data_IF_824792516171
#
_entry.id   IF_824792516171
#
_cell.length_a   1.000
_cell.length_b   1.000
_cell.length_c   1.000
_cell.angle_alpha   90.00
_cell.angle_beta   90.00
_cell.angle_gamma   90.00
#
_symmetry.space_group_name_H-M   'P 1'
#
loop_
_entity.id
_entity.type
_entity.pdbx_description
1 polymer ?
#
# COMPACT_ATOMS: atom_id res chain seq x y z
N UNK A 1 -13.62 -3.97 -10.19
CA UNK A 1 -12.12 -3.88 -9.40
C UNK A 1 -12.99 -2.84 -8.06
N UNK A 2 -14.00 -3.19 -7.40
CA UNK A 2 -15.11 -2.62 -6.87
C UNK A 2 -13.97 -1.87 -5.50
N UNK A 3 -13.17 -2.09 -4.76
CA UNK A 3 -12.20 -1.83 -4.12
C UNK A 3 -11.39 -0.51 -4.59
N UNK A 4 -10.92 -0.96 -5.57
CA UNK A 4 -9.86 -0.04 -6.73
C UNK A 4 -10.97 1.28 -7.29
N UNK A 5 -12.39 1.34 -7.46
CA UNK A 5 -12.93 2.48 -7.72
C UNK A 5 -13.40 3.19 -6.95
N UNK A 6 -13.48 2.61 -5.80
CA UNK A 6 -14.45 2.88 -4.50
C UNK A 6 -13.17 4.21 -3.71
N UNK A 7 -11.86 3.24 -3.65
CA UNK A 7 -10.86 4.04 -3.04
C UNK A 7 -10.25 5.16 -4.29
N UNK A 8 -10.63 4.92 -4.99
CA UNK A 8 -10.31 6.15 -6.39
C UNK A 8 -11.35 6.76 -6.03
N UNK A 9 -12.56 7.03 -6.01
CA UNK A 9 -13.62 7.94 -5.39
C UNK A 9 -13.87 8.61 -4.32
N UNK A 10 -13.08 7.75 -3.11
CA UNK A 10 -13.13 8.59 -2.26
C UNK A 10 -11.39 9.90 -2.25
N UNK A 11 -10.62 9.70 -3.57
CA UNK A 11 -9.45 10.31 -3.61
C UNK A 11 -8.39 9.74 -3.20
N UNK A 12 -8.77 8.68 -2.78
CA UNK A 12 -7.28 7.76 -1.84
C UNK A 12 -7.11 6.68 -3.25
N UNK A 13 -6.51 6.41 -4.16
CA UNK A 13 -6.40 5.60 -5.31
C UNK A 13 -5.40 4.18 -4.75
N UNK A 14 -5.38 2.91 -5.02
CA UNK A 14 -4.19 2.38 -4.02
C UNK A 14 -3.24 2.24 -5.06
N UNK A 15 -2.02 2.49 -3.80
CA UNK A 15 -0.49 2.81 -4.15
C UNK A 15 -0.26 2.03 -5.47
N UNK A 16 0.63 2.05 -6.58
CA UNK A 16 0.70 1.60 -8.05
C UNK A 16 -0.40 1.16 -8.29
N UNK A 17 -1.45 1.50 -8.84
CA UNK A 17 -2.42 0.93 -9.28
C UNK A 17 -2.33 2.21 -10.55
N UNK A 18 -2.19 1.63 -11.48
CA UNK A 18 -1.82 2.18 -12.96
C UNK A 18 -3.50 2.47 -13.76
N UNK A 19 -4.30 1.78 -13.55
CA UNK A 19 -5.74 2.35 -13.99
C UNK A 19 -6.53 3.45 -13.05
N UNK A 20 -6.07 3.41 -11.67
CA UNK A 20 -6.84 4.33 -11.48
C UNK A 20 -5.78 5.71 -10.42
N UNK A 21 -4.90 5.47 -11.53
CA UNK A 21 -3.67 6.82 -11.43
C UNK A 21 -2.80 6.87 -9.49
N UNK A 22 -2.92 5.93 -9.06
CA UNK A 22 -1.96 5.23 -7.70
C UNK A 22 -1.10 5.11 -7.66
N UNK A 23 -0.32 5.40 -9.16
CA UNK A 23 1.05 5.34 -9.81
C UNK A 23 1.35 6.32 -10.03
N UNK A 24 1.40 7.08 -9.77
CA UNK A 24 1.30 8.97 -9.49
C UNK A 24 1.47 9.53 -8.24
N UNK A 25 2.19 10.45 -7.86
CA UNK A 25 2.83 11.35 -7.08
C UNK A 25 1.59 12.76 -6.91
N UNK A 26 0.60 12.43 -5.90
CA UNK A 26 -1.12 13.21 -5.50
C UNK A 26 -0.45 13.82 -4.49
N UNK A 27 0.09 14.24 -3.59
CA UNK A 27 0.09 15.07 -2.72
C UNK A 27 1.61 15.47 -2.04
N UNK A 28 1.85 16.53 -1.95
CA UNK A 28 2.74 17.05 -1.13
C UNK A 28 3.92 17.79 -1.76
N UNK A 29 4.83 18.56 -1.32
CA UNK A 29 5.91 19.08 -1.72
C UNK A 29 6.41 18.36 -2.61
N UNK A 30 6.75 18.63 -3.83
CA UNK A 30 7.78 16.97 -4.75
C UNK A 30 9.26 17.74 -4.67
N UNK A 31 10.04 17.87 -3.66
CA UNK A 31 11.53 17.37 -3.57
C UNK A 31 12.26 16.94 -4.53
N UNK A 32 13.21 16.49 -5.09
CA UNK A 32 13.83 15.62 -5.79
C UNK A 32 13.84 14.25 -5.02
N UNK A 33 14.63 14.28 -3.77
CA UNK A 33 14.87 13.20 -3.15
C UNK A 33 13.83 12.27 -2.68
N UNK A 34 12.34 12.92 -2.34
CA UNK A 34 11.05 12.45 -2.08
C UNK A 34 10.32 11.80 -3.62
N UNK A 35 10.52 12.16 -4.31
CA UNK A 35 9.69 12.33 -5.65
C UNK A 35 11.01 10.19 -5.71
N UNK A 36 12.09 10.91 -5.82
CA UNK A 36 12.96 9.43 -6.12
C UNK A 36 12.74 8.52 -5.52
N UNK A 37 12.67 8.52 -3.93
CA UNK A 37 12.37 7.62 -3.21
C UNK A 37 10.53 7.04 -3.08
N UNK A 38 9.33 7.49 -3.98
CA UNK A 38 8.44 7.09 -4.30
C UNK A 38 8.52 6.19 -5.61
N UNK A 39 9.41 6.93 -6.30
CA UNK A 39 9.25 6.43 -7.33
C UNK A 39 10.22 4.75 -7.64
N UNK A 40 11.28 4.98 -6.53
CA UNK A 40 11.68 3.69 -5.80
C UNK A 40 10.80 2.61 -5.65
N UNK A 41 9.88 3.13 -4.68
CA UNK A 41 8.23 2.41 -4.68
C UNK A 41 7.34 1.66 -5.08
N UNK A 42 7.63 2.25 -6.35
CA UNK A 42 6.54 1.90 -7.63
C UNK A 42 7.44 0.87 -7.98
N UNK A 43 8.92 0.82 -8.52
CA UNK A 43 9.40 -0.14 -9.10
C UNK A 43 9.75 -1.60 -8.03
N UNK A 44 9.49 -1.32 -7.36
CA UNK A 44 9.41 -2.78 -6.24
C UNK A 44 7.49 -3.47 -6.19
N UNK A 45 7.14 -2.27 -6.09
CA UNK A 45 5.60 -3.01 -6.40
C UNK A 45 4.92 -2.07 -7.12
N UNK A 46 4.55 -2.97 -8.47
CA UNK A 46 4.38 -2.38 -10.10
C UNK A 46 3.10 -2.51 -10.57
N UNK A 47 2.52 -3.11 -9.34
CA UNK A 47 1.02 -3.64 -9.17
C UNK A 47 0.16 -2.61 -8.27
N UNK A 48 -1.35 -2.40 -8.45
CA UNK A 48 -1.79 -2.01 -6.80
C UNK A 48 -1.83 -2.80 -5.84
N UNK A 49 -1.32 -1.88 -4.79
CA UNK A 49 -1.49 -2.55 -3.20
C UNK A 49 -2.69 -2.85 -2.84
N UNK A 50 -3.18 -4.00 -3.64
CA UNK A 50 -4.46 -4.54 -3.38
C UNK A 50 -3.88 -6.22 -2.85
N UNK A 51 -3.85 -6.71 -1.97
CA UNK A 51 -3.56 -8.27 -1.27
C UNK A 51 -4.95 -8.80 -0.45
N UNK A 52 -5.35 -9.84 -0.69
CA UNK A 52 -6.38 -11.00 -0.03
C UNK A 52 -6.00 -11.88 0.92
N UNK A 53 -5.69 -11.42 2.34
CA UNK A 53 -4.83 -11.78 3.06
C UNK A 53 -5.56 -13.15 3.83
N UNK A 54 -6.67 -13.34 3.72
CA UNK A 54 -7.94 -14.23 4.30
C UNK A 54 -9.30 -14.66 3.19
N UNK A 55 -9.38 -15.81 3.41
CA UNK A 55 -10.57 -16.15 3.27
C UNK A 55 -11.16 -17.49 3.58
N UNK A 56 -12.48 -17.11 4.36
CA UNK A 56 -13.25 -18.06 5.11
C UNK A 56 -15.00 -18.07 4.27
N UNK A 57 -15.29 -19.74 4.02
CA UNK A 57 -16.22 -19.75 3.21
C UNK A 57 -16.76 -21.57 3.75
N UNK A 58 -17.99 -21.79 4.11
CA UNK A 58 -18.78 -23.04 3.97
C UNK A 58 -18.40 -23.68 3.06
N UNK A 59 -17.72 -24.73 2.96
CA UNK A 59 -17.68 -25.99 1.97
C UNK A 59 -18.73 -26.74 1.40
N UNK A 60 -19.07 -26.24 0.23
CA UNK A 60 -20.10 -26.59 -0.50
C UNK A 60 -20.88 -27.69 -0.27
N UNK A 61 -20.19 -28.89 -0.57
CA UNK A 61 -20.41 -30.34 -0.19
C UNK A 61 -20.00 -30.61 1.27
N UNK A 62 -19.31 -30.75 1.68
CA UNK A 62 -19.22 -31.24 2.88
C UNK A 62 -19.51 -30.47 4.04
N UNK A 63 -20.10 -28.93 3.87
CA UNK A 63 -20.80 -27.95 4.70
C UNK A 63 -20.13 -27.75 6.30
N UNK A 64 -19.05 -27.69 6.13
CA UNK A 64 -17.91 -27.61 7.04
C UNK A 64 -17.16 -26.29 6.70
N UNK A 65 -16.82 -24.92 7.77
CA UNK A 65 -16.34 -23.81 7.26
C UNK A 65 -14.86 -24.53 7.78
N UNK A 66 -14.57 -23.38 6.45
CA UNK A 66 -13.00 -23.04 6.15
C UNK A 66 -12.16 -21.71 6.11
N UNK A 67 -11.16 -21.70 6.67
CA UNK A 67 -10.34 -20.71 6.84
C UNK A 67 -9.24 -20.77 5.86
N UNK A 68 -8.48 -19.71 5.09
CA UNK A 68 -6.92 -19.91 4.10
C UNK A 68 -6.63 -18.69 4.55
N UNK A 69 -5.47 -18.67 4.60
CA UNK A 69 -4.72 -17.59 4.92
C UNK A 69 -3.48 -17.38 4.13
N UNK A 70 -2.88 -16.16 3.29
CA UNK A 70 -1.83 -15.71 2.51
C UNK A 70 -1.37 -15.21 2.92
N UNK A 71 -0.04 -15.23 2.88
CA UNK A 71 0.99 -13.80 3.70
C UNK A 71 1.19 -13.01 2.94
N UNK A 72 1.75 -12.01 3.35
CA UNK A 72 1.61 -10.64 2.70
C UNK A 72 3.05 -11.00 1.67
N UNK A 73 2.32 -10.50 -0.16
CA UNK A 73 3.28 -11.27 -0.41
C UNK A 73 4.97 -10.18 -0.21
N UNK A 74 6.06 -10.54 -1.08
CA UNK A 74 7.73 -10.09 -0.81
C UNK A 74 7.60 -8.23 -1.19
N UNK A 75 7.20 -7.79 -2.19
CA UNK A 75 6.55 -6.51 -2.93
C UNK A 75 5.66 -5.76 -2.00
N UNK A 76 5.28 -6.28 -1.47
CA UNK A 76 4.54 -5.45 -0.18
C UNK A 76 5.09 -4.94 1.29
N UNK A 77 5.88 -6.37 1.31
CA UNK A 77 6.31 -6.52 2.61
C UNK A 77 7.75 -5.17 2.75
N UNK A 78 8.29 -5.34 1.32
CA UNK A 78 9.34 -4.65 1.63
C UNK A 78 9.46 -2.47 1.24
N UNK A 79 8.09 -2.56 0.22
CA UNK A 79 7.46 -1.01 0.20
C UNK A 79 6.67 -0.25 1.80
N UNK A 80 6.56 -1.30 2.47
CA UNK A 80 5.69 -0.99 3.75
C UNK A 80 6.50 -0.56 4.36
N UNK A 81 7.86 -1.08 4.24
CA UNK A 81 9.31 -1.44 5.32
C UNK A 81 9.68 0.11 4.94
N UNK A 82 10.15 -0.20 3.97
CA UNK A 82 10.50 1.35 3.11
C UNK A 82 10.25 2.53 3.57
N UNK A 83 8.94 2.55 3.88
CA UNK A 83 7.38 3.58 4.39
C UNK A 83 8.28 4.04 5.33
N UNK A 84 7.79 3.00 6.15
CA UNK A 84 8.71 2.73 8.12
C UNK A 84 9.74 3.63 8.05
N UNK A 85 10.44 3.36 7.65
CA UNK A 85 12.07 4.13 7.70
C UNK A 85 11.76 5.25 7.02
N UNK A 86 11.44 5.87 6.05
CA UNK A 86 11.08 6.88 5.60
C UNK A 86 10.62 7.52 6.35
N UNK A 87 9.42 7.21 7.47
CA UNK A 87 8.61 8.21 7.96
C UNK A 87 9.33 8.23 9.63
N UNK A 88 10.25 7.51 10.22
CA UNK A 88 10.80 7.36 11.37
C UNK A 88 11.97 8.77 10.76
N UNK A 89 12.72 8.47 10.31
CA UNK A 89 13.84 9.27 10.05
C UNK A 89 13.28 10.57 9.48
N UNK A 90 12.19 10.58 8.95
CA UNK A 90 11.61 12.34 9.33
C UNK A 90 11.06 12.86 10.31
N UNK A 91 10.45 12.03 11.26
CA UNK A 91 10.50 12.57 12.85
C UNK A 91 11.64 12.70 13.46
N UNK A 92 12.18 11.48 13.34
CA UNK A 92 13.64 12.16 14.37
C UNK A 92 14.14 13.35 13.73
N UNK A 93 14.14 13.76 12.32
CA UNK A 93 14.65 15.19 11.98
C UNK A 93 13.53 15.97 12.17
N UNK A 94 12.75 15.95 12.64
CA UNK A 94 12.07 17.50 13.43
C UNK A 94 11.49 16.77 14.45
N UNK A 95 12.06 17.37 15.62
CA UNK A 95 11.79 16.64 17.08
C UNK A 95 11.01 17.25 17.16
N UNK A 96 10.01 17.60 18.40
CA UNK A 96 8.43 18.38 18.27
C UNK A 96 8.43 19.11 19.20
N UNK A 97 9.07 20.36 18.64
CA UNK A 97 8.50 21.86 19.50
C UNK A 97 7.91 22.05 20.17
N UNK A 98 7.07 21.21 20.39
CA UNK A 98 5.94 21.86 21.84
C UNK A 98 5.98 20.38 22.42
N UNK A 99 7.19 20.46 24.13
CA UNK A 99 6.30 20.33 25.26
C UNK A 99 6.28 22.28 25.90
#
# INVERSE_FOLDING_TARGET
HQIRVHMKSMGHPLFADERYGGNEIRKGTIHSKYRQFVDNCFKVMSRQALHAKSLGFEHPITKKWMEFEAPLPEDFQAVLERWRVYVNDRKNKMPNFYD
#
